data_IF_503156840021
#
_entry.id   IF_503156840021
#
_cell.length_a   1.000
_cell.length_b   1.000
_cell.length_c   1.000
_cell.angle_alpha   90.00
_cell.angle_beta   90.00
_cell.angle_gamma   90.00
#
_symmetry.space_group_name_H-M   'P 1'
#
loop_
_entity.id
_entity.type
_entity.pdbx_description
1 polymer ?
#
# COMPACT_ATOMS: atom_id res chain seq x y z
N UNK A 1 18.52 9.32 -29.30
CA UNK A 1 18.70 7.92 -29.84
C UNK A 1 19.34 7.14 -28.00
N UNK A 2 20.64 8.43 -27.59
CA UNK A 2 20.81 7.78 -26.39
C UNK A 2 20.03 7.23 -25.31
N UNK A 3 18.93 7.93 -25.17
CA UNK A 3 17.78 7.93 -24.13
C UNK A 3 16.92 6.68 -24.51
N UNK A 4 16.40 6.61 -25.94
CA UNK A 4 15.16 5.59 -25.97
C UNK A 4 16.55 3.90 -25.78
N UNK A 5 17.70 3.98 -26.26
CA UNK A 5 18.88 2.46 -26.01
C UNK A 5 18.60 2.38 -24.37
N UNK A 6 18.58 3.28 -23.74
CA UNK A 6 18.50 3.05 -22.03
C UNK A 6 17.64 2.58 -21.56
N UNK A 7 16.80 3.41 -22.14
CA UNK A 7 15.14 3.22 -21.87
C UNK A 7 14.60 1.08 -21.91
N UNK A 8 15.30 0.75 -23.12
CA UNK A 8 15.43 -0.14 -23.91
C UNK A 8 15.86 -1.49 -22.64
N UNK A 9 17.24 -1.17 -22.36
CA UNK A 9 18.46 -1.71 -21.43
C UNK A 9 18.03 -1.65 -20.03
N UNK A 10 17.32 -0.35 -19.19
CA UNK A 10 17.13 -0.41 -18.06
C UNK A 10 16.18 -1.19 -17.73
N UNK A 11 14.53 -1.47 -18.32
CA UNK A 11 13.69 -1.75 -17.50
C UNK A 11 13.77 -3.22 -17.82
N UNK A 12 14.18 -4.13 -18.19
CA UNK A 12 14.47 -5.68 -18.34
C UNK A 12 15.68 -5.96 -16.94
N UNK A 13 16.77 -4.99 -16.37
CA UNK A 13 17.34 -4.90 -15.40
C UNK A 13 16.45 -4.60 -14.09
N UNK A 14 15.95 -4.05 -14.17
CA UNK A 14 14.73 -3.12 -13.25
C UNK A 14 13.61 -4.17 -13.13
N UNK A 15 12.92 -5.16 -13.79
CA UNK A 15 12.37 -6.47 -13.52
C UNK A 15 13.14 -7.83 -13.37
N UNK A 16 14.31 -7.80 -13.75
CA UNK A 16 15.12 -8.79 -12.80
C UNK A 16 15.17 -8.47 -11.61
N UNK A 17 15.55 -6.75 -10.95
CA UNK A 17 16.08 -6.72 -10.01
C UNK A 17 14.67 -6.99 -8.64
N UNK A 18 13.98 -6.53 -9.39
CA UNK A 18 12.32 -7.01 -8.42
C UNK A 18 12.21 -8.05 -8.45
N UNK A 19 12.28 -9.62 -9.06
CA UNK A 19 12.19 -10.53 -9.51
C UNK A 19 12.87 -11.31 -8.04
N UNK A 20 14.30 -11.10 -8.30
CA UNK A 20 15.04 -11.67 -7.21
C UNK A 20 15.56 -10.73 -5.83
N UNK A 21 14.57 -9.63 -5.71
CA UNK A 21 14.46 -9.13 -4.69
C UNK A 21 13.59 -10.06 -3.73
N UNK A 22 12.74 -11.02 -4.24
CA UNK A 22 11.72 -11.86 -3.63
C UNK A 22 12.58 -13.17 -4.10
N UNK A 23 12.94 -13.70 -2.79
CA UNK A 23 13.62 -15.38 -2.44
C UNK A 23 12.62 -16.39 -2.13
N UNK A 24 12.78 -17.44 -3.03
CA UNK A 24 12.38 -18.23 -2.13
C UNK A 24 10.50 -18.90 -1.99
N UNK A 25 9.81 -18.09 -3.12
CA UNK A 25 8.57 -17.55 -2.82
C UNK A 25 7.63 -19.29 -2.88
N UNK A 26 7.12 -19.46 -1.73
CA UNK A 26 6.63 -20.67 -0.78
C UNK A 26 4.95 -20.27 -1.09
N UNK A 27 3.93 -21.19 -1.79
CA UNK A 27 2.49 -21.13 -1.76
C UNK A 27 2.48 -21.70 -0.19
N UNK A 28 1.28 -20.64 0.16
CA UNK A 28 0.15 -20.78 1.61
C UNK A 28 -0.75 -21.87 0.60
N UNK A 29 -0.65 -23.30 1.74
CA UNK A 29 -0.98 -24.51 1.75
C UNK A 29 -2.47 -24.10 2.19
N UNK A 30 -3.54 -25.30 2.14
CA UNK A 30 -4.62 -25.31 3.23
C UNK A 30 -5.64 -24.31 3.69
N UNK A 31 -5.59 -23.14 3.00
CA UNK A 31 -6.39 -21.99 2.93
C UNK A 31 -7.84 -22.71 3.15
N UNK A 32 -8.59 -22.10 3.90
CA UNK A 32 -10.11 -22.33 4.04
C UNK A 32 -10.71 -21.11 3.68
N UNK A 33 -11.72 -20.83 3.15
CA UNK A 33 -12.91 -19.96 1.98
C UNK A 33 -14.42 -19.78 3.49
N UNK A 34 -14.83 -18.47 3.64
CA UNK A 34 -16.33 -18.89 3.82
C UNK A 34 -16.85 -17.70 3.13
N UNK A 35 -17.61 -17.48 2.43
CA UNK A 35 -18.57 -16.39 1.92
C UNK A 35 -19.58 -15.76 3.48
N UNK A 36 -19.44 -14.29 3.37
CA UNK A 36 -19.29 -13.42 4.68
C UNK A 36 -20.30 -12.65 4.14
N UNK A 37 -21.36 -11.27 5.04
CA UNK A 37 -22.09 -11.01 4.81
C UNK A 37 -20.61 -9.57 4.87
N UNK A 38 -21.32 -8.03 4.27
CA UNK A 38 -20.75 -6.69 4.72
C UNK A 38 -20.65 -6.53 6.19
N UNK A 39 -19.26 -6.08 6.39
CA UNK A 39 -19.05 -5.60 8.04
C UNK A 39 -18.71 -7.15 8.53
N UNK A 40 -18.47 -8.27 8.07
CA UNK A 40 -17.99 -9.61 8.46
C UNK A 40 -16.72 -9.70 9.44
N UNK A 41 -15.83 -9.01 9.71
CA UNK A 41 -14.47 -9.05 9.86
C UNK A 41 -14.08 -9.67 10.84
N UNK A 42 -15.29 -9.49 11.92
CA UNK A 42 -14.95 -10.64 13.19
C UNK A 42 -14.92 -12.17 12.29
N UNK A 43 -15.47 -12.40 11.14
CA UNK A 43 -15.46 -13.74 10.61
C UNK A 43 -13.90 -14.71 10.50
N UNK A 44 -12.45 -13.29 10.54
CA UNK A 44 -11.37 -14.21 10.41
C UNK A 44 -10.83 -13.97 11.38
N UNK A 45 -11.63 -14.31 12.65
CA UNK A 45 -11.02 -15.07 14.41
C UNK A 45 -12.09 -16.60 14.19
N UNK A 46 -12.59 -16.74 13.59
CA UNK A 46 -13.35 -18.46 13.66
C UNK A 46 -12.31 -19.05 13.45
N UNK A 47 -12.51 -20.44 13.70
CA UNK A 47 -11.77 -21.70 13.52
C UNK A 47 -12.24 -22.45 12.74
N UNK A 48 -11.71 -22.37 11.50
CA UNK A 48 -12.51 -23.13 10.21
C UNK A 48 -12.25 -24.92 10.41
N UNK A 49 -12.00 -25.07 11.42
CA UNK A 49 -11.92 -26.65 11.95
C UNK A 49 -13.62 -26.84 13.06
N UNK A 50 -13.98 -25.81 13.33
CA UNK A 50 -14.67 -26.06 13.94
C UNK A 50 -16.35 -25.09 13.98
N UNK A 51 -16.35 -23.95 13.28
CA UNK A 51 -16.78 -23.07 13.14
C UNK A 51 -17.75 -23.78 11.58
N UNK A 52 -19.16 -23.41 11.19
CA UNK A 52 -19.56 -23.28 10.14
C UNK A 52 -19.29 -23.04 8.88
N UNK A 53 -19.80 -23.44 7.47
CA UNK A 53 -19.26 -22.69 6.22
C UNK A 53 -18.10 -22.65 5.65
N UNK A 54 -17.44 -23.29 6.20
CA UNK A 54 -15.72 -22.89 6.05
C UNK A 54 -15.31 -23.85 4.69
N UNK A 55 -15.20 -24.24 3.40
CA UNK A 55 -15.06 -24.76 2.20
C UNK A 55 -13.05 -25.09 2.44
N UNK A 56 -12.25 -26.03 1.81
CA UNK A 56 -10.92 -26.04 1.48
C UNK A 56 -11.10 -25.33 -0.15
N UNK A 57 -9.80 -24.35 0.02
CA UNK A 57 -9.82 -23.40 -0.97
C UNK A 57 -8.26 -23.70 -1.54
N UNK A 58 -7.95 -23.91 -2.82
CA UNK A 58 -6.53 -24.11 -3.56
C UNK A 58 -6.20 -22.87 -3.88
N UNK A 59 -5.01 -22.53 -3.67
CA UNK A 59 -3.93 -21.53 -4.77
C UNK A 59 -4.47 -21.34 -6.39
N UNK A 60 -4.91 -19.98 -6.59
CA UNK A 60 -5.13 -19.88 -7.60
C UNK A 60 -6.66 -20.31 -8.21
N UNK A 61 -7.34 -20.73 -7.04
CA UNK A 61 -8.90 -21.03 -7.10
C UNK A 61 -9.58 -19.47 -7.54
N UNK A 62 -10.19 -19.24 -8.43
CA UNK A 62 -11.18 -17.87 -8.64
C UNK A 62 -12.26 -17.69 -6.97
N UNK A 63 -12.23 -16.49 -7.39
CA UNK A 63 -12.71 -15.05 -6.10
C UNK A 63 -13.55 -14.55 -6.47
N UNK A 64 -14.15 -13.90 -7.72
CA UNK A 64 -14.78 -13.25 -8.16
C UNK A 64 -16.02 -13.55 -7.92
N UNK A 65 -16.86 -12.68 -7.78
CA UNK A 65 -18.49 -12.04 -7.37
C UNK A 65 -18.92 -10.58 -7.69
N UNK A 66 -20.26 -10.51 -7.79
CA UNK A 66 -20.80 -9.09 -7.83
C UNK A 66 -21.13 -8.66 -6.24
N UNK A 67 -20.36 -7.60 -5.53
CA UNK A 67 -20.32 -7.12 -4.16
C UNK A 67 -20.37 -8.37 -3.10
N UNK A 68 -19.46 -9.14 -3.84
CA UNK A 68 -18.94 -10.72 -3.13
C UNK A 68 -18.04 -10.61 -2.12
N UNK A 69 -18.14 -11.14 -0.71
CA UNK A 69 -17.18 -10.68 0.40
C UNK A 69 -16.83 -12.25 0.85
N UNK A 70 -15.61 -12.43 1.33
CA UNK A 70 -15.24 -13.73 1.22
C UNK A 70 -14.22 -13.82 2.76
N UNK A 71 -14.41 -14.50 3.57
CA UNK A 71 -12.87 -14.35 4.61
C UNK A 71 -12.37 -15.88 4.06
N UNK A 72 -10.63 -15.53 4.14
CA UNK A 72 -10.05 -16.34 4.27
C UNK A 72 -9.21 -16.80 5.33
N UNK A 73 -8.61 -18.12 5.93
CA UNK A 73 -8.04 -18.42 7.10
C UNK A 73 -7.15 -19.83 6.47
N UNK A 74 -5.94 -19.43 7.53
CA UNK A 74 -4.60 -20.74 7.06
C UNK A 74 -3.37 -20.52 7.82
N UNK A 75 -2.61 -21.56 7.58
CA UNK A 75 -1.38 -21.81 8.58
C UNK A 75 -0.54 -20.58 7.85
N UNK A 76 0.39 -19.68 7.90
CA UNK A 76 2.08 -19.39 7.46
C UNK A 76 3.03 -20.20 8.33
N UNK A 77 3.63 -20.75 7.62
CA UNK A 77 5.22 -21.73 8.00
C UNK A 77 6.49 -20.50 7.77
N UNK A 78 7.25 -20.18 8.35
CA UNK A 78 8.39 -19.88 8.02
C UNK A 78 8.87 -20.79 7.52
N UNK A 79 9.41 -19.87 6.29
CA UNK A 79 10.37 -21.02 5.03
C UNK A 79 11.76 -21.90 5.80
N UNK A 80 12.45 -22.82 5.28
CA UNK A 80 13.02 -23.19 5.69
C UNK A 80 14.58 -22.19 5.31
N UNK A 81 15.64 -21.61 6.09
CA UNK A 81 16.57 -20.64 5.95
C UNK A 81 16.15 -19.28 6.22
N UNK A 82 15.00 -18.79 6.48
CA UNK A 82 14.38 -17.97 6.58
C UNK A 82 14.53 -17.41 8.05
N UNK A 83 15.40 -17.79 9.21
CA UNK A 83 15.47 -17.56 10.46
C UNK A 83 16.44 -15.91 10.07
N UNK A 84 15.92 -14.82 11.02
CA UNK A 84 16.53 -13.68 11.28
C UNK A 84 16.69 -13.04 9.90
N UNK A 85 15.78 -13.15 8.71
CA UNK A 85 15.88 -12.84 7.85
C UNK A 85 14.02 -11.61 7.46
N UNK A 86 14.33 -10.79 6.84
CA UNK A 86 13.24 -10.14 6.05
C UNK A 86 11.95 -11.02 5.52
N UNK A 87 10.92 -11.26 6.36
CA UNK A 87 10.03 -12.54 5.62
C UNK A 87 8.45 -11.58 5.06
N UNK A 88 7.85 -11.61 4.17
CA UNK A 88 6.74 -11.24 3.64
C UNK A 88 5.96 -11.79 2.82
N UNK A 89 4.47 -12.08 3.46
CA UNK A 89 3.50 -12.80 2.60
C UNK A 89 2.72 -11.17 1.61
N UNK A 90 2.86 -12.45 0.10
CA UNK A 90 2.48 -11.96 -0.92
C UNK A 90 1.00 -11.86 -1.06
N UNK A 91 0.27 -11.48 -1.72
CA UNK A 91 -1.37 -11.60 -2.07
C UNK A 91 -1.50 -11.14 -3.69
N UNK A 92 -1.90 -11.98 -4.68
CA UNK A 92 -2.29 -11.96 -5.79
C UNK A 92 -3.20 -12.19 -6.45
N UNK A 93 -3.83 -11.47 -7.35
CA UNK A 93 -5.35 -11.92 -7.70
C UNK A 93 -5.57 -12.27 -9.23
N UNK A 94 -3.96 -11.83 -9.93
CA UNK A 94 -4.04 -11.67 -10.91
C UNK A 94 -4.40 -10.15 -11.91
N UNK A 95 -5.49 -9.31 -10.98
CA UNK A 95 -5.63 -7.91 -11.63
C UNK A 95 -4.40 -6.62 -11.41
N UNK A 96 -4.29 -6.23 -12.45
CA UNK A 96 -3.16 -5.57 -13.39
C UNK A 96 -4.00 -3.76 -13.44
N UNK A 97 -5.07 -3.35 -13.64
CA UNK A 97 -5.72 -2.50 -13.92
C UNK A 97 -6.15 -1.84 -12.30
N UNK A 98 -5.12 -0.79 -12.40
CA UNK A 98 -5.03 -0.11 -11.24
C UNK A 98 -5.86 0.85 -11.17
N UNK A 99 -6.45 1.32 -12.28
CA UNK A 99 -7.96 2.37 -12.43
C UNK A 99 -9.33 1.47 -11.87
N UNK A 100 -9.37 0.05 -11.92
CA UNK A 100 -10.79 -0.62 -11.77
C UNK A 100 -10.71 -0.51 -10.44
N UNK A 101 -11.82 0.53 -10.29
CA UNK A 101 -12.23 0.28 -8.42
C UNK A 101 -13.09 -1.13 -8.28
N UNK A 102 -13.11 -2.26 -9.26
CA UNK A 102 -13.90 -3.32 -9.26
C UNK A 102 -12.98 -4.32 -8.50
N UNK A 103 -11.67 -3.85 -8.65
CA UNK A 103 -10.48 -5.29 -8.04
C UNK A 103 -11.01 -5.56 -6.62
N UNK A 104 -10.64 -7.21 -6.34
CA UNK A 104 -10.20 -7.34 -5.05
C UNK A 104 -9.33 -6.37 -4.24
N UNK A 105 -10.12 -6.30 -2.82
CA UNK A 105 -9.83 -5.38 -1.55
C UNK A 105 -9.53 -6.49 -0.78
N UNK A 106 -8.63 -6.24 0.30
CA UNK A 106 -8.36 -7.37 1.65
C UNK A 106 -8.17 -6.11 2.38
N UNK A 107 -8.73 -6.88 4.08
CA UNK A 107 -7.83 -6.61 4.82
C UNK A 107 -7.10 -7.82 5.49
N UNK A 108 -5.90 -7.29 5.52
CA UNK A 108 -4.75 -8.61 6.27
C UNK A 108 -4.81 -8.61 7.57
N UNK A 109 -4.62 -9.90 8.26
CA UNK A 109 -4.69 -10.02 9.50
C UNK A 109 -3.87 -10.98 9.60
N UNK A 110 -2.75 -11.33 10.54
CA UNK A 110 -1.97 -12.33 11.06
C UNK A 110 -2.28 -12.21 13.17
N UNK A 111 -2.29 -13.54 12.83
CA UNK A 111 -2.44 -13.81 14.74
C UNK A 111 -4.08 -13.18 15.06
N UNK A 112 -4.69 -12.86 14.46
CA UNK A 112 -5.94 -12.13 14.67
C UNK A 112 -5.88 -10.42 14.77
N UNK A 113 -4.49 -10.17 14.72
CA UNK A 113 -3.94 -8.81 15.05
C UNK A 113 -4.49 -8.15 12.99
N UNK A 114 -5.24 -6.77 12.68
CA UNK A 114 -5.18 -5.94 11.25
C UNK A 114 -3.75 -5.93 11.64
N UNK A 115 -3.17 -5.71 10.11
CA UNK A 115 -1.95 -5.64 10.14
C UNK A 115 -1.84 -4.39 8.87
N UNK A 116 -2.87 -4.45 7.87
CA UNK A 116 -2.73 -3.56 6.50
C UNK A 116 -3.85 -3.48 5.85
N UNK A 117 -4.35 -2.85 4.75
CA UNK A 117 -5.19 -3.11 3.62
C UNK A 117 -4.36 -3.44 2.17
N UNK A 118 -4.85 -4.21 1.41
CA UNK A 118 -4.28 -4.86 0.60
C UNK A 118 -4.93 -4.58 -1.03
N UNK A 119 -4.79 -4.45 -1.93
CA UNK A 119 -4.97 -4.01 -3.36
C UNK A 119 -4.68 -4.28 -4.65
N UNK A 120 -4.70 -3.84 -5.58
CA UNK A 120 -3.58 -4.02 -7.10
C UNK A 120 -2.55 -3.13 -6.88
N UNK A 121 -2.44 -2.25 -5.82
CA UNK A 121 -0.93 -1.50 -5.63
C UNK A 121 -0.29 -2.48 -4.69
N UNK A 122 -0.82 -2.46 -3.10
CA UNK A 122 -0.38 -2.88 -2.05
C UNK A 122 -1.07 -4.53 -1.80
N UNK A 123 0.32 -5.24 -2.63
CA UNK A 123 0.38 -6.69 -2.97
C UNK A 123 0.65 -7.77 -1.42
N UNK A 124 1.08 -7.09 -0.69
CA UNK A 124 2.20 -7.53 0.16
C UNK A 124 2.49 -7.03 1.31
N UNK A 125 2.71 -7.52 2.86
CA UNK A 125 3.22 -6.89 3.97
C UNK A 125 3.91 -8.01 4.46
N UNK A 126 4.53 -7.17 5.63
CA UNK A 126 5.78 -7.85 6.25
C UNK A 126 5.19 -8.91 7.46
N UNK A 127 5.97 -9.93 7.30
CA UNK A 127 6.00 -10.61 8.88
C UNK A 127 7.11 -10.44 9.56
N UNK A 128 6.53 -11.00 11.27
CA UNK A 128 7.11 -10.63 11.98
C UNK A 128 8.87 -11.09 11.56
N UNK A 129 10.04 -10.43 11.41
CA UNK A 129 11.31 -10.48 11.13
C UNK A 129 12.03 -11.43 11.92
N UNK A 130 11.52 -11.55 13.18
CA UNK A 130 12.77 -12.54 14.28
C UNK A 130 12.17 -13.66 14.02
N UNK A 131 11.58 -13.95 12.89
CA UNK A 131 11.21 -15.84 13.13
C UNK A 131 12.28 -16.87 12.93
N UNK A 132 11.83 -17.71 13.85
CA UNK A 132 12.50 -18.95 13.96
C UNK A 132 12.04 -19.72 12.85
N UNK A 133 12.96 -20.85 12.53
CA UNK A 133 12.82 -21.57 11.18
C UNK A 133 11.39 -22.34 12.25
N UNK A 134 10.54 -22.69 11.04
CA UNK A 134 9.54 -23.53 11.01
C UNK A 134 8.37 -22.69 12.10
N UNK A 135 8.33 -21.55 12.56
CA UNK A 135 7.49 -20.76 13.28
C UNK A 135 5.99 -20.37 12.15
N UNK A 136 5.09 -20.50 13.12
CA UNK A 136 3.83 -20.17 12.53
C UNK A 136 2.89 -19.12 13.08
N UNK A 137 2.41 -18.50 11.68
CA UNK A 137 1.26 -17.85 12.12
C UNK A 137 -0.16 -17.81 11.68
N UNK A 138 -1.20 -17.47 11.84
CA UNK A 138 -2.49 -17.26 11.75
C UNK A 138 -2.73 -16.28 10.61
N UNK A 139 -2.89 -16.90 8.88
CA UNK A 139 -3.20 -15.51 8.10
C UNK A 139 -4.92 -15.46 8.58
N UNK A 140 -5.19 -14.28 8.20
CA UNK A 140 -7.03 -14.13 7.68
C UNK A 140 -6.90 -13.23 6.86
N UNK A 141 -7.57 -13.29 5.94
CA UNK A 141 -7.99 -12.17 5.20
C UNK A 141 -9.32 -12.21 4.94
N UNK A 142 -10.08 -10.85 4.97
CA UNK A 142 -11.24 -10.60 4.73
C UNK A 142 -11.13 -9.67 3.48
N UNK A 143 -11.92 -10.27 2.59
CA UNK A 143 -11.95 -9.67 0.70
C UNK A 143 -13.44 -9.04 0.56
N UNK A 144 -13.19 -7.66 -0.40
CA UNK A 144 -14.18 -7.80 -1.00
C UNK A 144 -14.78 -7.90 -2.91
N UNK A 145 -14.95 -8.61 -3.52
CA UNK A 145 -14.87 -8.57 -4.78
C UNK A 145 -15.68 -7.56 -5.69
N UNK A 146 -15.69 -6.94 -6.41
CA UNK A 146 -16.69 -6.85 -7.41
C UNK A 146 -16.27 -7.11 -8.68
N UNK A 147 -15.94 -8.23 -9.04
CA UNK A 147 -15.10 -8.50 -10.67
C UNK A 147 -15.90 -10.24 -10.76
N UNK A 148 -16.26 -9.81 -12.11
CA UNK A 148 -16.67 -11.96 -12.68
C UNK A 148 -15.70 -12.90 -11.69
N UNK A 149 -16.34 -13.74 -11.78
CA UNK A 149 -15.57 -15.21 -10.96
C UNK A 149 -14.29 -15.52 -11.35
N UNK A 150 -14.41 -15.55 -12.98
CA UNK A 150 -13.30 -16.46 -13.65
C UNK A 150 -12.57 -15.39 -14.30
N UNK A 151 -12.59 -14.14 -13.81
CA UNK A 151 -11.40 -13.07 -14.44
C UNK A 151 -10.19 -12.70 -12.83
N UNK A 152 -10.71 -12.98 -12.01
CA UNK A 152 -10.19 -13.01 -10.98
C UNK A 152 -9.67 -14.23 -9.74
N UNK A 153 -8.35 -14.32 -9.26
CA UNK A 153 -8.22 -15.68 -8.55
C UNK A 153 -7.41 -15.16 -7.38
N UNK A 154 -7.25 -15.77 -5.93
CA UNK A 154 -6.24 -16.14 -4.97
C UNK A 154 -5.13 -16.76 -4.69
N UNK A 155 -4.19 -16.07 -5.42
CA UNK A 155 -2.92 -17.10 -4.87
C UNK A 155 -2.09 -15.78 -3.84
N UNK A 156 -1.83 -16.79 -2.55
CA UNK A 156 -0.82 -16.12 -0.80
C UNK A 156 0.38 -17.11 -1.26
N UNK A 157 1.09 -16.03 -1.34
CA UNK A 157 2.59 -16.78 -1.05
C UNK A 157 3.83 -16.16 -0.11
N UNK A 158 4.06 -17.09 0.35
CA UNK A 158 5.63 -16.16 1.10
C UNK A 158 6.80 -15.57 0.63
N UNK A 159 7.47 -15.23 0.83
CA UNK A 159 9.23 -15.01 0.43
C UNK A 159 9.98 -14.43 1.60
N UNK A 160 11.12 -14.54 1.23
CA UNK A 160 12.12 -13.83 1.92
C UNK A 160 12.40 -12.54 0.82
N UNK A 161 12.43 -11.53 1.48
CA UNK A 161 12.91 -10.24 0.98
C UNK A 161 14.17 -9.84 1.17
N UNK A 162 15.01 -10.00 0.07
CA UNK A 162 16.12 -9.03 0.01
C UNK A 162 16.40 -7.41 0.14
N UNK A 163 16.54 -7.09 1.17
CA UNK A 163 16.36 -5.37 0.87
C UNK A 163 17.73 -4.83 0.69
N UNK A 164 18.92 -5.37 0.19
CA UNK A 164 19.86 -4.59 -0.57
C UNK A 164 19.40 -4.77 -2.20
N UNK A 165 18.92 -5.60 -2.43
CA UNK A 165 18.42 -5.70 -3.78
C UNK A 165 17.25 -4.64 -3.82
N UNK A 166 16.39 -5.09 -3.16
CA UNK A 166 15.02 -4.02 -3.14
C UNK A 166 15.68 -2.57 -3.08
N UNK A 167 16.51 -2.10 -2.29
CA UNK A 167 17.15 -0.94 -2.44
C UNK A 167 17.46 -0.80 -3.76
N UNK A 168 18.20 -1.75 -4.29
CA UNK A 168 18.88 -0.82 -5.42
C UNK A 168 17.75 -0.54 -6.40
N UNK A 169 16.67 -1.70 -6.61
CA UNK A 169 15.35 -1.36 -7.53
C UNK A 169 15.00 -0.34 -7.28
N UNK A 170 14.80 0.48 -6.18
CA UNK A 170 13.86 1.59 -5.94
C UNK A 170 14.92 2.64 -6.40
N UNK A 171 16.49 2.86 -5.87
CA UNK A 171 17.59 3.64 -6.43
C UNK A 171 17.49 3.92 -7.62
N UNK A 172 16.98 3.04 -8.41
CA UNK A 172 17.63 3.04 -9.95
C UNK A 172 16.28 3.38 -10.42
N UNK A 173 15.03 2.76 -9.88
CA UNK A 173 13.40 2.71 -10.53
C UNK A 173 12.83 4.36 -10.16
N UNK A 174 13.25 5.20 -9.51
CA UNK A 174 13.23 6.51 -9.00
C UNK A 174 13.67 7.08 -10.76
N UNK A 175 14.49 7.53 -10.51
CA UNK A 175 15.31 8.10 -11.89
C UNK A 175 14.56 7.73 -13.06
N UNK A 176 14.81 6.34 -13.48
CA UNK A 176 14.25 6.04 -14.42
C UNK A 176 12.72 6.43 -15.07
N UNK A 177 11.88 6.25 -13.85
CA UNK A 177 10.73 6.84 -14.18
C UNK A 177 10.59 8.21 -14.44
N UNK A 178 11.58 9.27 -13.69
CA UNK A 178 11.24 10.28 -14.04
C UNK A 178 12.24 10.66 -15.22
N UNK A 179 13.10 9.69 -15.76
CA UNK A 179 13.67 9.54 -17.42
C UNK A 179 12.69 9.79 -18.41
N UNK A 180 11.76 8.50 -18.66
CA UNK A 180 11.23 8.29 -18.89
C UNK A 180 9.64 9.52 -18.93
N UNK A 181 9.91 10.37 -18.66
CA UNK A 181 8.90 11.52 -18.72
C UNK A 181 9.44 12.43 -19.05
N UNK A 182 10.91 12.64 -19.19
CA UNK A 182 11.18 14.22 -19.76
C UNK A 182 11.90 14.17 -21.23
N UNK A 183 11.93 15.14 -21.89
CA UNK A 183 12.17 15.51 -23.26
C UNK A 183 13.63 14.76 -23.44
N UNK A 184 14.03 13.99 -24.88
CA UNK A 184 15.57 13.44 -25.19
C UNK A 184 16.26 15.10 -25.15
N UNK A 185 16.14 15.84 -25.49
CA UNK A 185 16.74 17.35 -25.38
C UNK A 185 17.11 17.79 -24.04
N UNK A 186 16.47 17.20 -23.23
CA UNK A 186 16.10 18.05 -21.44
C UNK A 186 17.48 17.68 -20.67
N UNK A 187 18.27 18.60 -20.53
CA UNK A 187 19.89 18.60 -19.81
C UNK A 187 19.57 17.42 -18.36
N UNK A 188 18.65 17.15 -17.66
CA UNK A 188 18.29 16.56 -16.51
C UNK A 188 18.42 15.20 -17.23
N UNK A 189 17.35 15.00 -18.06
CA UNK A 189 17.61 13.97 -18.64
C UNK A 189 19.01 13.04 -19.44
N UNK A 190 19.80 14.13 -19.99
CA UNK A 190 21.17 13.86 -20.20
C UNK A 190 21.74 13.31 -18.60
N UNK A 191 21.72 14.50 -17.62
CA UNK A 191 22.54 13.96 -16.96
C UNK A 191 21.72 12.57 -15.62
N UNK A 192 20.59 12.85 -15.65
CA UNK A 192 20.03 11.68 -15.47
C UNK A 192 20.48 10.34 -15.60
N UNK A 193 20.50 10.01 -17.11
CA UNK A 193 20.87 9.13 -18.15
C UNK A 193 22.48 8.10 -17.91
N UNK A 194 23.15 9.36 -17.72
CA UNK A 194 24.17 9.07 -17.44
C UNK A 194 24.71 8.14 -15.91
N UNK A 195 24.24 8.95 -14.89
CA UNK A 195 24.20 7.93 -13.71
C UNK A 195 23.15 6.84 -13.92
N UNK A 196 22.19 6.39 -14.28
CA UNK A 196 21.62 5.36 -14.83
C UNK A 196 22.44 4.16 -15.69
N UNK A 197 22.61 4.43 -16.67
CA UNK A 197 23.82 3.50 -17.68
C UNK A 197 25.05 3.16 -16.52
N UNK A 198 25.69 4.22 -16.25
CA UNK A 198 26.95 3.62 -15.65
C UNK A 198 26.67 2.80 -13.98
N UNK A 199 25.75 2.95 -13.17
CA UNK A 199 25.06 2.05 -12.35
C UNK A 199 24.40 0.49 -12.73
N UNK A 200 23.94 0.97 -14.37
CA UNK A 200 23.37 -0.67 -14.90
C UNK A 200 25.04 -1.08 -14.96
N UNK A 201 26.20 -0.97 -15.35
CA UNK A 201 27.20 -1.29 -16.51
C UNK A 201 28.31 -2.22 -14.94
N UNK A 202 27.38 -1.52 -13.54
CA UNK A 202 28.17 -2.13 -12.98
C UNK A 202 27.81 -3.04 -12.03
N UNK A 203 26.88 -3.81 -12.28
CA UNK A 203 26.16 -4.86 -11.90
C UNK A 203 26.35 -6.11 -12.91
N UNK A 204 26.46 -7.30 -11.78
CA UNK A 204 26.91 -8.48 -12.50
C UNK A 204 25.33 -9.69 -12.11
N UNK A 205 24.89 -9.61 -12.95
CA UNK A 205 23.55 -10.58 -13.29
C UNK A 205 24.07 -11.93 -13.90
N UNK A 206 25.15 -12.28 -13.98
CA UNK A 206 25.25 -13.86 -14.71
C UNK A 206 25.51 -14.75 -13.14
N UNK A 207 25.40 -15.15 -12.37
CA UNK A 207 25.22 -15.52 -11.44
C UNK A 207 24.75 -14.94 -10.05
N UNK A 208 22.81 -14.76 -10.07
CA UNK A 208 22.18 -14.00 -8.82
C UNK A 208 22.84 -14.94 -7.13
N UNK A 209 23.05 -13.57 -6.42
CA UNK A 209 23.10 -14.11 -4.85
C UNK A 209 24.46 -14.59 -4.31
N UNK A 210 25.69 -14.76 -6.11
CA UNK A 210 27.06 -15.00 -5.60
C UNK A 210 27.63 -13.62 -4.91
N UNK A 211 28.91 -14.17 -4.09
CA UNK A 211 29.35 -12.70 -3.74
C UNK A 211 29.64 -11.85 -4.58
N UNK A 212 29.87 -12.07 -5.99
CA UNK A 212 30.29 -10.77 -6.98
C UNK A 212 29.02 -10.48 -7.39
N UNK A 213 27.75 -10.68 -7.70
CA UNK A 213 26.79 -10.36 -7.51
C UNK A 213 26.52 -9.26 -6.34
N UNK A 214 26.52 -9.62 -5.42
CA UNK A 214 26.07 -8.59 -3.76
C UNK A 214 26.99 -7.22 -4.09
N UNK A 215 28.33 -7.85 -4.24
CA UNK A 215 29.51 -6.93 -4.26
C UNK A 215 29.35 -5.49 -5.69
N UNK A 216 28.49 -6.47 -6.50
CA UNK A 216 28.31 -5.28 -7.70
C UNK A 216 26.75 -4.72 -7.48
N UNK A 217 25.84 -4.77 -6.58
CA UNK A 217 24.83 -4.61 -6.03
C UNK A 217 24.94 -3.26 -5.28
N UNK A 218 25.87 -3.56 -4.26
CA UNK A 218 26.58 -2.45 -2.99
C UNK A 218 27.23 -1.96 -3.46
N UNK A 219 28.39 -1.63 -5.06
CA UNK A 219 28.92 -0.56 -5.16
C UNK A 219 27.94 0.21 -6.24
N UNK A 220 26.68 -0.59 -6.94
CA UNK A 220 25.57 0.33 -7.75
C UNK A 220 25.03 0.91 -6.94
N UNK A 221 24.62 0.52 -5.54
CA UNK A 221 23.83 1.56 -5.07
C UNK A 221 24.68 2.78 -3.62
N UNK A 222 25.85 2.24 -3.62
CA UNK A 222 26.77 3.22 -3.28
C UNK A 222 26.89 4.64 -3.81
N UNK A 223 27.62 4.20 -5.37
CA UNK A 223 27.37 4.89 -6.65
C UNK A 223 26.28 6.09 -6.41
N UNK A 224 24.86 5.31 -6.73
CA UNK A 224 23.62 5.90 -6.94
C UNK A 224 23.37 6.92 -5.61
N UNK A 225 23.62 6.51 -4.21
CA UNK A 225 23.83 7.53 -3.17
C UNK A 225 25.15 8.50 -3.07
N UNK A 226 26.04 8.25 -3.35
CA UNK A 226 26.89 9.11 -3.29
C UNK A 226 26.92 10.31 -4.55
N UNK A 227 26.91 10.14 -5.78
CA UNK A 227 27.02 11.00 -6.55
C UNK A 227 25.77 11.16 -7.70
N UNK A 228 25.04 10.47 -7.59
CA UNK A 228 23.50 10.95 -8.12
C UNK A 228 22.83 11.45 -7.18
N UNK A 229 22.43 10.68 -5.82
CA UNK A 229 21.32 11.73 -5.07
C UNK A 229 21.89 12.52 -3.77
N UNK A 230 23.09 12.15 -3.74
CA UNK A 230 23.77 13.80 -2.44
C UNK A 230 24.73 14.59 -3.41
N UNK A 231 24.99 14.05 -4.63
CA UNK A 231 25.61 15.32 -5.61
C UNK A 231 24.78 15.82 -6.35
N UNK A 232 24.49 14.40 -7.54
CA UNK A 232 23.31 15.71 -8.72
C UNK A 232 22.46 16.26 -8.36
N UNK A 233 21.93 15.42 -7.65
CA UNK A 233 19.86 15.74 -7.14
C UNK A 233 20.45 17.15 -5.85
N UNK A 234 21.44 17.42 -5.66
CA UNK A 234 21.62 18.06 -4.73
C UNK A 234 21.83 19.88 -5.37
N UNK A 235 22.09 20.02 -6.38
CA UNK A 235 22.47 21.22 -7.40
C UNK A 235 21.03 21.95 -7.64
N UNK A 236 20.23 21.46 -7.24
CA UNK A 236 18.46 22.20 -7.42
C UNK A 236 18.33 22.56 -6.15
N UNK A 237 18.01 24.24 -6.38
CA UNK A 237 17.77 24.93 -5.06
C UNK A 237 16.72 24.66 -4.24
N UNK A 238 16.00 23.60 -5.01
CA UNK A 238 14.39 23.53 -4.83
C UNK A 238 13.97 22.22 -3.54
N UNK A 239 13.20 23.07 -2.63
CA UNK A 239 13.06 21.81 -1.53
C UNK A 239 11.47 21.50 -1.53
N UNK A 240 11.10 20.37 -2.04
CA UNK A 240 9.53 20.08 -1.67
C UNK A 240 9.22 19.06 -0.70
N UNK A 241 8.45 19.68 0.07
CA UNK A 241 7.51 18.95 0.94
C UNK A 241 6.57 17.71 0.25
N UNK A 242 6.85 17.10 0.70
CA UNK A 242 5.69 15.87 0.48
C UNK A 242 4.96 15.30 1.77
N UNK A 243 3.57 15.13 1.23
CA UNK A 243 2.35 14.70 2.71
C UNK A 243 1.73 13.68 1.72
N UNK A 244 1.30 12.62 2.30
CA UNK A 244 0.80 11.42 1.98
C UNK A 244 -1.07 11.95 2.27
N UNK A 245 -2.05 11.71 0.57
CA UNK A 245 -3.20 12.27 1.34
C UNK A 245 -3.99 10.78 0.44
N UNK A 246 -5.40 10.10 1.29
CA UNK A 246 -6.36 9.28 0.01
C UNK A 246 -7.20 10.10 0.31
N UNK A 247 -8.28 10.67 -0.81
CA UNK A 247 -9.26 10.87 -1.29
C UNK A 247 -10.08 9.59 -1.22
N UNK A 248 -11.35 9.80 -0.47
CA UNK A 248 -12.15 8.92 -0.93
C UNK A 248 -13.93 9.54 -0.60
N UNK A 249 -14.08 9.07 -1.68
CA UNK A 249 -15.47 9.62 -1.66
C UNK A 249 -16.53 8.35 -0.92
N UNK A 250 -17.87 9.18 -0.44
CA UNK A 250 -18.73 8.59 0.55
C UNK A 250 -19.95 9.08 -0.20
N UNK A 251 -20.55 8.35 -1.10
CA UNK A 251 -20.03 7.69 -1.87
C UNK A 251 -19.79 7.82 -3.36
N UNK A 252 -19.33 7.00 -3.98
CA UNK A 252 -19.61 7.07 -5.61
C UNK A 252 -20.07 5.87 -6.27
N UNK A 253 -19.42 5.00 -7.35
CA UNK A 253 -19.76 4.12 -8.00
C UNK A 253 -19.64 2.93 -6.86
N UNK A 254 -19.35 2.87 -5.65
CA UNK A 254 -19.68 2.13 -4.27
C UNK A 254 -20.90 2.34 -3.34
N UNK A 255 -21.18 1.50 -2.62
CA UNK A 255 -22.14 2.31 -1.43
C UNK A 255 -21.49 2.86 -0.26
N UNK A 256 -22.40 3.21 0.83
CA UNK A 256 -21.56 3.73 2.20
C UNK A 256 -20.92 2.56 2.48
N UNK A 257 -21.67 1.31 2.79
CA UNK A 257 -21.72 0.29 3.13
C UNK A 257 -19.66 -0.34 2.90
N UNK A 258 -19.78 -0.02 1.80
CA UNK A 258 -18.36 -0.36 1.11
C UNK A 258 -17.60 0.67 1.28
N UNK A 259 -18.04 2.04 1.52
CA UNK A 259 -17.18 3.42 1.89
C UNK A 259 -16.28 2.77 3.44
N UNK A 260 -16.90 2.41 4.13
CA UNK A 260 -16.36 1.68 5.71
C UNK A 260 -15.68 1.20 5.83
N UNK A 261 -15.90 0.15 4.74
CA UNK A 261 -14.50 -0.65 4.21
C UNK A 261 -13.61 -0.14 3.66
N UNK A 262 -13.72 0.51 2.83
CA UNK A 262 -12.21 1.43 2.20
C UNK A 262 -11.58 1.98 3.07
N UNK A 263 -12.56 3.14 4.09
CA UNK A 263 -11.85 3.85 5.26
C UNK A 263 -11.18 3.12 5.70
N UNK A 264 -11.46 1.79 6.41
CA UNK A 264 -10.24 0.99 7.64
C UNK A 264 -9.16 0.12 6.82
N UNK A 265 -9.37 -0.10 4.98
CA UNK A 265 -8.33 -0.37 4.47
C UNK A 265 -7.67 0.87 4.19
N UNK A 266 -7.83 1.57 4.12
CA UNK A 266 -6.83 2.85 3.87
C UNK A 266 -6.25 3.29 4.56
N UNK A 267 -6.74 3.34 6.16
CA UNK A 267 -6.03 4.16 6.88
C UNK A 267 -5.42 2.86 7.71
N UNK A 268 -5.31 1.47 8.11
CA UNK A 268 -4.71 0.52 8.36
C UNK A 268 -3.75 0.26 7.17
N UNK A 269 -3.75 0.28 5.91
CA UNK A 269 -2.22 0.64 5.13
C UNK A 269 -1.71 2.16 5.34
N UNK A 270 -2.28 3.26 5.71
CA UNK A 270 -1.36 4.07 6.25
C UNK A 270 -0.56 4.03 7.55
N UNK A 271 -1.19 4.00 8.67
CA UNK A 271 -0.67 2.84 9.61
C UNK A 271 0.60 1.83 9.21
N UNK A 272 0.41 1.04 8.59
CA UNK A 272 1.36 0.07 8.09
C UNK A 272 2.60 0.97 7.69
N UNK A 273 2.58 1.76 6.93
CA UNK A 273 2.96 2.59 6.28
C UNK A 273 3.94 3.46 7.05
N UNK A 274 3.21 4.26 7.96
CA UNK A 274 4.07 4.80 9.52
C UNK A 274 5.09 4.11 9.85
N UNK A 275 4.61 2.26 10.10
CA UNK A 275 5.47 1.91 10.83
C UNK A 275 6.69 1.28 10.14
N UNK A 276 6.57 1.42 8.66
CA UNK A 276 7.92 0.86 7.69
C UNK A 276 8.84 2.49 7.97
N UNK A 277 7.94 3.49 7.71
CA UNK A 277 8.95 4.25 7.27
C UNK A 277 8.52 5.63 7.90
N UNK A 278 9.46 5.94 9.21
CA UNK A 278 9.19 6.67 9.90
C UNK A 278 8.78 8.09 9.81
N UNK A 279 9.63 8.43 8.56
CA UNK A 279 9.62 9.97 8.09
C UNK A 279 8.37 10.22 7.31
N UNK A 280 7.05 9.31 7.42
CA UNK A 280 5.86 9.47 6.71
C UNK A 280 4.97 10.37 7.39
N UNK A 281 4.44 11.33 6.53
CA UNK A 281 3.43 12.09 6.99
C UNK A 281 2.18 12.11 5.94
N UNK A 282 1.29 12.09 6.79
CA UNK A 282 -0.26 11.87 6.02
C UNK A 282 -1.14 12.93 6.67
N UNK A 283 -2.03 13.28 5.68
CA UNK A 283 -3.14 14.00 5.84
C UNK A 283 -4.69 13.47 5.94
N UNK A 284 -5.37 13.81 6.06
CA UNK A 284 -6.95 13.15 5.98
C UNK A 284 -7.85 13.88 6.28
N UNK A 285 -8.69 14.24 5.90
CA UNK A 285 -10.14 15.06 6.04
C UNK A 285 -11.10 14.12 6.03
N UNK A 286 -12.37 14.52 6.40
CA UNK A 286 -13.41 13.83 6.32
C UNK A 286 -13.57 12.93 7.55
N UNK A 287 -14.42 13.74 8.49
CA UNK A 287 -14.27 13.20 10.17
C UNK A 287 -15.35 11.88 10.05
N UNK A 288 -16.39 12.16 9.30
CA UNK A 288 -16.93 10.97 8.70
C UNK A 288 -16.26 9.39 8.41
N UNK A 289 -15.41 9.06 7.76
CA UNK A 289 -14.20 8.31 7.34
C UNK A 289 -13.81 7.77 9.15
N UNK A 290 -13.81 8.31 9.67
CA UNK A 290 -12.39 8.27 11.49
C UNK A 290 -13.96 8.07 12.22
N UNK A 291 -15.20 8.49 12.16
CA UNK A 291 -16.16 7.85 12.62
C UNK A 291 -16.81 6.57 12.71
N UNK A 292 -16.64 6.24 11.06
CA UNK A 292 -16.82 4.59 10.47
C UNK A 292 -15.31 3.89 11.52
N UNK A 293 -14.36 4.00 11.00
CA UNK A 293 -13.23 3.81 11.61
C UNK A 293 -13.41 3.32 13.20
N UNK A 294 -13.75 4.44 14.08
CA UNK A 294 -13.94 4.58 15.42
C UNK A 294 -14.92 3.40 16.00
N UNK A 295 -16.44 3.08 15.33
CA UNK A 295 -17.33 2.43 15.07
C UNK A 295 -16.74 0.99 14.86
N UNK A 296 -15.99 0.71 13.71
CA UNK A 296 -15.93 -0.61 13.02
C UNK A 296 -14.94 -1.28 13.64
N UNK A 297 -13.38 -0.42 13.71
CA UNK A 297 -12.68 -0.83 14.05
C UNK A 297 -12.05 0.10 15.18
N UNK A 298 -12.20 0.02 16.34
CA UNK A 298 -11.72 0.63 17.81
C UNK A 298 -10.47 1.01 17.71
N UNK A 299 -9.62 -0.56 17.33
CA UNK A 299 -8.12 -0.40 17.70
C UNK A 299 -7.20 0.53 17.02
N UNK A 300 -8.15 0.53 16.01
CA UNK A 300 -7.22 0.90 14.24
C UNK A 300 -7.62 2.40 14.94
N UNK A 301 -8.83 2.85 14.94
CA UNK A 301 -8.89 4.82 15.67
C UNK A 301 -7.93 4.83 16.94
N UNK A 302 -7.52 3.72 18.02
CA UNK A 302 -6.54 4.38 18.85
C UNK A 302 -4.89 4.16 18.22
N UNK A 303 -4.62 3.42 16.93
CA UNK A 303 -3.45 3.81 16.56
C UNK A 303 -3.56 5.21 15.81
N UNK A 304 -4.40 5.64 14.87
CA UNK A 304 -4.70 6.61 14.86
C UNK A 304 -4.63 7.90 15.36
N UNK A 305 -5.39 7.72 16.87
CA UNK A 305 -4.83 9.02 17.37
C UNK A 305 -3.24 8.97 18.44
N UNK A 306 -2.61 8.04 18.07
CA UNK A 306 -1.36 7.81 18.75
C UNK A 306 -0.32 8.72 17.56
N UNK A 307 -0.94 8.56 16.42
CA UNK A 307 -0.59 8.75 15.14
C UNK A 307 -0.37 10.69 15.12
N UNK A 308 -1.62 11.56 15.71
CA UNK A 308 -2.16 12.37 15.43
C UNK A 308 -1.06 13.23 16.84
N UNK A 309 -1.41 12.38 17.58
CA UNK A 309 -0.27 12.56 18.83
C UNK A 309 0.98 13.37 18.47
N UNK A 310 1.67 11.95 17.84
CA UNK A 310 2.89 11.82 17.39
C UNK A 310 3.65 13.00 16.16
N UNK A 311 2.14 13.54 15.96
CA UNK A 311 2.18 14.78 14.75
C UNK A 311 2.65 14.19 13.34
N UNK A 312 2.13 12.57 12.97
CA UNK A 312 2.48 11.70 11.62
C UNK A 312 1.41 11.68 10.92
N UNK A 313 0.08 11.69 11.50
CA UNK A 313 -1.00 12.27 11.27
C UNK A 313 -1.88 13.38 11.29
N UNK A 314 -2.07 14.03 10.39
CA UNK A 314 -2.78 15.41 10.22
C UNK A 314 -4.21 15.30 10.44
N UNK A 315 -5.29 15.54 11.41
CA UNK A 315 -6.77 15.37 11.13
C UNK A 315 -6.73 16.77 10.53
N UNK A 316 -6.92 17.15 9.13
CA UNK A 316 -7.36 18.82 8.84
C UNK A 316 -8.70 18.54 7.65
N UNK A 317 -8.91 19.76 7.09
CA UNK A 317 -9.84 19.71 6.33
C UNK A 317 -11.27 20.36 6.47
N UNK A 318 -10.97 20.86 8.24
CA UNK A 318 -12.59 21.43 8.52
C UNK A 318 -13.72 20.97 8.60
N UNK A 319 -14.17 20.44 7.21
CA UNK A 319 -15.81 20.02 7.33
C UNK A 319 -15.61 18.44 7.41
N UNK A 320 -17.27 18.40 7.65
CA UNK A 320 -17.73 16.62 8.39
C UNK A 320 -17.19 15.95 7.09
N UNK A 321 -17.86 15.79 5.48
CA UNK A 321 -17.29 15.19 4.06
C UNK A 321 -16.72 16.78 3.61
N UNK A 322 -16.00 16.50 2.35
CA UNK A 322 -15.36 16.96 1.13
C UNK A 322 -16.85 17.66 0.16
N UNK A 323 -17.61 18.16 1.01
CA UNK A 323 -18.63 18.88 0.29
C UNK A 323 -18.79 19.26 -1.36
N UNK A 324 -19.82 19.39 -1.75
CA UNK A 324 -19.89 20.17 -3.22
C UNK A 324 -20.39 21.48 -2.94
N UNK A 325 -19.95 22.56 -2.84
CA UNK A 325 -19.94 23.55 -3.09
C UNK A 325 -21.27 24.38 -3.93
N UNK A 326 -21.49 23.98 -5.05
CA UNK A 326 -22.17 24.54 -5.79
C UNK A 326 -24.04 23.72 -5.28
N UNK A 327 -23.89 22.76 -4.88
CA UNK A 327 -24.91 21.84 -4.26
C UNK A 327 -25.62 22.22 -3.14
N UNK A 328 -24.76 22.31 -2.19
CA UNK A 328 -25.08 22.07 -0.72
C UNK A 328 -25.83 23.34 -0.68
N UNK A 329 -26.64 23.67 0.59
CA UNK A 329 -27.03 25.08 0.80
C UNK A 329 -26.05 25.15 2.09
N UNK A 330 -26.27 26.79 1.72
CA UNK A 330 -25.10 27.45 2.89
C UNK A 330 -25.55 26.94 4.52
N UNK A 331 -26.85 26.55 5.21
CA UNK A 331 -26.69 26.10 6.29
C UNK A 331 -26.36 24.52 6.07
N UNK A 332 -26.17 24.09 5.32
CA UNK A 332 -25.73 22.75 5.48
C UNK A 332 -24.29 23.08 5.16
N UNK A 333 -23.39 23.63 4.31
CA UNK A 333 -22.37 24.03 4.69
C UNK A 333 -21.72 24.42 6.23
N UNK A 334 -22.31 25.63 6.85
CA UNK A 334 -21.99 25.79 8.26
C UNK A 334 -22.56 24.56 8.84
N UNK A 335 -23.10 23.60 9.02
CA UNK A 335 -23.29 22.54 9.96
C UNK A 335 -21.88 21.56 9.59
N UNK A 336 -21.25 21.08 7.94
CA UNK A 336 -20.43 20.32 7.91
C UNK A 336 -19.08 20.83 8.55
N UNK A 337 -18.74 22.65 8.95
CA UNK A 337 -17.82 23.02 9.54
C UNK A 337 -18.27 22.90 11.08
N UNK A 338 -19.10 23.03 11.88
CA UNK A 338 -19.77 22.65 13.20
C UNK A 338 -19.57 21.39 13.65
N UNK A 339 -19.58 20.48 12.80
CA UNK A 339 -19.76 19.08 13.27
C UNK A 339 -18.53 18.66 12.67
N UNK A 340 -17.67 18.94 11.76
CA UNK A 340 -16.57 19.03 11.32
C UNK A 340 -15.12 19.37 12.25
N UNK A 341 -15.27 20.63 13.18
CA UNK A 341 -14.78 21.04 14.22
C UNK A 341 -14.96 20.33 15.59
N UNK A 342 -16.09 20.20 15.77
CA UNK A 342 -16.68 19.75 16.66
C UNK A 342 -15.95 18.01 17.22
N UNK A 343 -15.90 17.29 16.13
CA UNK A 343 -15.12 15.55 16.07
C UNK A 343 -13.50 15.96 16.11
N UNK A 344 -12.96 16.81 15.07
CA UNK A 344 -11.50 16.74 15.65
C UNK A 344 -11.28 17.12 16.83
N UNK A 345 -12.08 18.33 17.26
CA UNK A 345 -11.78 18.98 18.58
C UNK A 345 -11.81 18.22 19.64
N UNK A 346 -13.10 16.97 19.93
CA UNK A 346 -13.20 16.37 20.97
C UNK A 346 -12.34 15.17 20.79
N UNK A 347 -12.16 14.30 19.69
CA UNK A 347 -11.12 13.10 18.93
C UNK A 347 -10.27 13.30 19.62
N UNK A 348 -9.10 14.52 18.82
CA UNK A 348 -7.79 14.32 18.53
C UNK A 348 -7.34 15.90 19.21
N UNK A 349 -8.07 16.82 19.95
CA UNK A 349 -7.78 18.06 20.76
C UNK A 349 -7.46 19.00 19.17
N UNK A 350 -7.63 18.61 17.93
CA UNK A 350 -7.15 19.57 16.83
C UNK A 350 -8.79 20.32 16.33
N UNK A 351 -7.96 21.54 15.88
CA UNK A 351 -9.51 22.09 15.37
C UNK A 351 -8.34 22.44 13.78
N UNK A 352 -9.32 22.18 12.42
CA UNK A 352 -8.73 22.67 11.26
C UNK A 352 -8.73 23.77 10.79
N UNK A 353 -7.55 24.33 10.50
CA UNK A 353 -7.22 25.44 10.08
C UNK A 353 -6.99 25.80 8.16
N UNK A 354 -7.40 25.13 7.31
CA UNK A 354 -7.76 24.23 6.12
C UNK A 354 -8.72 23.55 5.34
N UNK A 355 -9.44 24.49 4.10
CA UNK A 355 -10.54 23.89 3.64
C UNK A 355 -9.71 22.93 2.92
N UNK A 356 -9.86 21.83 3.51
CA UNK A 356 -9.32 21.07 2.19
C UNK A 356 -10.68 20.20 1.20
N UNK A 357 -10.79 20.34 -0.23
CA UNK A 357 -11.88 20.19 -0.75
C UNK A 357 -10.57 19.47 -2.46
N UNK A 358 -9.96 18.44 -2.46
CA UNK A 358 -9.13 18.48 -3.70
C UNK A 358 -10.05 17.74 -4.76
N UNK A 359 -11.49 17.31 -4.36
CA UNK A 359 -11.67 16.62 -6.07
C UNK A 359 -13.41 17.22 -6.26
N UNK A 360 -13.33 18.61 -6.09
CA UNK A 360 -14.64 19.92 -6.23
C UNK A 360 -14.90 19.94 -7.61
N UNK A 361 -16.12 20.18 -8.12
CA UNK A 361 -16.18 20.36 -9.44
C UNK A 361 -16.58 22.08 -9.50
N UNK A 362 -16.50 22.76 -8.83
CA UNK A 362 -16.20 24.40 -8.97
C UNK A 362 -16.44 24.71 -7.56
N UNK A 363 -16.31 26.06 -7.44
CA UNK A 363 -17.20 26.87 -6.49
C UNK A 363 -17.74 28.02 -6.57
N UNK A 364 -18.92 28.16 -5.69
CA UNK A 364 -19.84 29.27 -5.77
C UNK A 364 -19.14 30.60 -5.73
N UNK A 365 -19.95 31.53 -6.29
CA UNK A 365 -19.05 32.62 -5.82
C UNK A 365 -19.21 33.48 -4.84
N UNK A 366 -20.11 33.08 -3.70
CA UNK A 366 -20.53 33.26 -2.36
C UNK A 366 -19.84 33.33 -0.93
#
# INVERSE_FOLDING_TARGET
MQNTELRRRARPVLDALRTLALQGRTPVLGLRKKSCPYHSWDTVQEDPATAPGWTPFAPGDAIGGVEAHYCFRGGITAPAGSAGRHLVCLVSTGATDIWNNNNPQFLAYVNGALVCGLDVNHTEFDLPSAAAEGQTWQLGLYTYCNTPAQDVFLKVETAVRDDEITGLYYDLKAPYEVLVQLDEGDTNAIGIGRYLEKALDMLDLRDPYSAAFYASVAAARRYMKEEFYESFCQRQPVTVDCVGHTHIDVAWLWTLAQTREKAIRSFATVNYLMDRYPEYKFLSSQPQLYDFVRKDCPALFEKIRARVADGHWEPEGGMWLESDCNMASGESLIRQFLHGQEFFGREFGKQGHILWLPDAFGFSGA
#
